data_IF_851861967761
#
_entry.id   IF_851861967761
#
_cell.length_a   1.000
_cell.length_b   1.000
_cell.length_c   1.000
_cell.angle_alpha   90.00
_cell.angle_beta   90.00
_cell.angle_gamma   90.00
#
_symmetry.space_group_name_H-M   'P 1'
#
loop_
_entity.id
_entity.type
_entity.pdbx_description
1 polymer ?
#
# COMPACT_ATOMS: atom_id res chain seq x y z
N UNK A 1 15.80 -11.80 -5.03
CA UNK A 1 15.28 -10.76 -5.50
C UNK A 1 13.69 -11.18 -5.75
N UNK A 2 12.69 -9.73 -5.24
CA UNK A 2 11.19 -10.33 -5.62
C UNK A 2 10.49 -9.24 -6.56
N UNK A 3 9.58 -10.17 -6.97
CA UNK A 3 8.93 -10.39 -7.94
C UNK A 3 7.42 -9.00 -8.17
N UNK A 4 6.51 -8.92 -9.03
CA UNK A 4 5.27 -7.97 -8.53
C UNK A 4 4.53 -9.11 -8.04
N UNK A 5 4.75 -10.24 -8.59
CA UNK A 5 4.03 -11.46 -7.97
C UNK A 5 4.14 -11.79 -6.47
N UNK A 6 5.46 -11.96 -5.80
CA UNK A 6 5.76 -12.11 -4.14
C UNK A 6 5.35 -11.14 -3.58
N UNK A 7 5.49 -9.48 -3.96
CA UNK A 7 5.47 -8.26 -3.53
C UNK A 7 3.80 -8.34 -3.07
N UNK A 8 2.84 -8.85 -3.91
CA UNK A 8 1.50 -8.93 -3.99
C UNK A 8 0.91 -10.09 -2.71
N UNK A 9 1.65 -11.06 -2.62
CA UNK A 9 1.64 -12.04 -1.68
C UNK A 9 1.95 -11.97 0.20
N UNK A 10 2.65 -10.57 0.02
CA UNK A 10 3.08 -10.48 1.10
C UNK A 10 2.05 -9.10 1.94
N UNK A 11 2.25 -9.54 3.07
CA UNK A 11 0.79 -8.57 4.06
C UNK A 11 1.98 -7.11 4.73
N UNK A 12 1.07 -6.12 4.46
CA UNK A 12 1.82 -4.99 4.58
C UNK A 12 1.77 -4.48 5.97
N UNK A 13 2.29 -4.16 6.85
CA UNK A 13 2.61 -3.91 8.07
C UNK A 13 2.80 -2.96 8.65
N UNK A 14 1.96 -1.65 9.07
CA UNK A 14 2.80 -0.31 9.54
C UNK A 14 3.39 -0.75 10.95
N UNK A 15 4.53 -0.28 10.89
CA UNK A 15 5.62 -0.62 12.50
C UNK A 15 5.49 0.71 13.22
N UNK A 16 4.74 1.47 12.92
CA UNK A 16 4.46 2.69 14.30
C UNK A 16 3.00 2.52 14.89
N UNK A 17 1.98 1.70 14.51
CA UNK A 17 0.88 1.22 15.19
C UNK A 17 0.46 -0.18 15.51
N UNK A 18 1.16 -1.13 14.05
CA UNK A 18 1.02 -2.50 13.89
C UNK A 18 -0.44 -2.63 13.20
N UNK A 19 -0.63 -1.25 12.41
CA UNK A 19 -1.62 -1.55 11.63
C UNK A 19 -1.76 -2.51 10.42
N UNK A 20 -2.28 -3.46 10.52
CA UNK A 20 -2.33 -4.38 9.56
C UNK A 20 -3.03 -3.56 7.85
N UNK A 21 -2.79 -3.24 6.66
CA UNK A 21 -3.06 -2.59 5.75
C UNK A 21 -3.47 -3.59 5.13
N UNK A 22 -3.17 -4.75 4.74
CA UNK A 22 -3.81 -5.90 3.25
C UNK A 22 -2.27 -6.23 2.55
N UNK A 23 -3.12 -6.88 1.61
CA UNK A 23 -1.73 -7.07 0.29
C UNK A 23 -1.75 -5.67 -0.78
N UNK A 24 -0.42 -5.45 -1.11
CA UNK A 24 -0.39 -4.46 -2.43
C UNK A 24 -1.47 -5.19 -3.78
N UNK A 25 -2.09 -4.20 -4.30
CA UNK A 25 -2.79 -4.47 -5.34
C UNK A 25 -2.72 -3.46 -6.60
N UNK A 26 -1.45 -2.79 -6.28
CA UNK A 26 -1.26 -2.14 -7.89
C UNK A 26 0.05 -1.09 -7.08
N UNK A 27 0.84 -1.00 -8.17
CA UNK A 27 2.31 0.26 -8.33
C UNK A 27 2.26 1.56 -9.33
N UNK A 28 2.61 2.33 -8.54
CA UNK A 28 2.60 3.49 -9.26
C UNK A 28 4.35 3.76 -9.49
N UNK A 29 4.44 4.08 -10.45
CA UNK A 29 6.33 3.80 -11.48
C UNK A 29 6.47 5.37 -11.56
N UNK A 30 7.53 5.47 -11.24
CA UNK A 30 8.14 7.13 -11.57
C UNK A 30 8.81 6.45 -13.56
N UNK A 31 7.84 7.03 -14.41
CA UNK A 31 8.73 6.29 -15.78
C UNK A 31 10.01 7.14 -16.12
N UNK A 32 10.12 8.09 -15.75
CA UNK A 32 11.13 9.20 -15.60
C UNK A 32 12.70 7.77 -15.57
N UNK A 33 12.44 8.20 -14.08
CA UNK A 33 13.63 7.25 -13.26
C UNK A 33 13.56 5.94 -13.39
N UNK A 34 12.46 5.39 -13.78
CA UNK A 34 12.27 3.93 -14.12
C UNK A 34 12.04 3.01 -12.81
N UNK A 35 11.89 4.04 -11.61
CA UNK A 35 11.38 3.27 -10.49
C UNK A 35 10.25 3.10 -9.52
N UNK A 36 9.77 2.00 -8.64
CA UNK A 36 8.89 2.49 -8.44
C UNK A 36 8.51 3.49 -7.06
N UNK A 37 7.18 4.10 -7.37
CA UNK A 37 7.20 5.45 -6.58
C UNK A 37 6.42 4.71 -5.47
N UNK A 38 5.41 4.26 -5.39
CA UNK A 38 4.17 4.17 -4.22
C UNK A 38 3.59 2.76 -4.38
N UNK A 39 3.22 2.17 -3.43
CA UNK A 39 2.53 1.02 -3.24
C UNK A 39 0.83 1.46 -2.89
N UNK A 40 -0.21 0.57 -4.08
CA UNK A 40 -1.11 0.96 -3.55
C UNK A 40 -1.93 -0.17 -2.57
N UNK A 41 -2.35 -0.05 -2.04
CA UNK A 41 -3.00 -1.02 -0.95
C UNK A 41 -4.69 -0.99 -0.49
N UNK A 42 -5.60 -1.64 -1.40
CA UNK A 42 -7.06 -1.51 -1.35
C UNK A 42 -7.40 -0.82 0.41
N UNK A 43 -7.76 -0.01 0.69
CA UNK A 43 -8.88 0.85 1.89
C UNK A 43 -9.66 0.27 2.06
N UNK A 44 -10.34 0.53 3.51
CA UNK A 44 -11.14 -0.22 4.06
C UNK A 44 -12.83 0.41 3.59
N UNK A 45 -12.52 1.82 2.87
CA UNK A 45 -13.99 1.80 2.52
C UNK A 45 -14.97 1.11 1.62
N UNK A 46 -14.22 0.14 0.73
CA UNK A 46 -15.11 -0.65 -0.04
C UNK A 46 -15.62 -1.46 0.93
N UNK A 47 -16.01 -1.48 2.09
CA UNK A 47 -16.78 -2.42 2.36
C UNK A 47 -18.25 -2.10 3.22
N UNK A 48 -18.24 -0.79 2.94
CA UNK A 48 -20.28 -0.33 3.07
C UNK A 48 -20.59 -0.35 1.26
N UNK A 49 -19.95 -0.48 0.64
CA UNK A 49 -20.31 -0.85 -1.04
C UNK A 49 -21.26 0.02 -1.64
N UNK A 50 -22.34 0.82 -1.21
CA UNK A 50 -23.33 1.05 -1.46
C UNK A 50 -23.14 2.94 -1.29
N UNK A 51 -22.24 3.16 -0.49
CA UNK A 51 -22.54 4.92 -0.39
C UNK A 51 -20.86 4.89 -0.61
N UNK A 52 -20.14 3.97 -0.28
CA UNK A 52 -18.23 4.41 -0.14
C UNK A 52 -17.69 4.59 -1.42
N UNK A 53 -17.00 5.96 -1.54
CA UNK A 53 -16.30 5.68 -1.99
C UNK A 53 -15.00 4.97 -2.08
N UNK A 54 -14.41 4.56 -3.05
CA UNK A 54 -13.15 3.50 -2.36
C UNK A 54 -11.76 4.47 -2.13
N UNK A 55 -11.31 3.75 -1.38
CA UNK A 55 -10.61 4.37 -0.51
C UNK A 55 -9.30 3.64 -1.07
N UNK A 56 -8.47 3.98 -1.30
CA UNK A 56 -6.56 2.78 -1.19
C UNK A 56 -5.79 3.95 -0.40
N UNK A 57 -4.95 3.29 0.33
CA UNK A 57 -3.45 2.96 0.70
C UNK A 57 -2.46 3.70 -0.08
N UNK A 58 -1.63 4.66 -0.33
CA UNK A 58 -0.92 4.99 -1.48
C UNK A 58 0.20 5.33 -0.34
N UNK A 59 1.18 4.32 -0.31
CA UNK A 59 2.69 4.34 0.61
C UNK A 59 3.57 4.42 -0.22
N UNK A 60 4.61 5.40 0.05
CA UNK A 60 5.22 5.69 -0.53
C UNK A 60 6.20 5.08 -0.53
N UNK A 61 7.59 4.46 -1.96
CA UNK A 61 7.93 3.44 -1.51
C UNK A 61 9.44 3.98 -0.67
N UNK A 62 9.60 5.42 -0.61
CA UNK A 62 10.53 5.79 1.01
C UNK A 62 10.41 5.53 2.07
N UNK A 63 9.07 4.95 2.37
CA UNK A 63 8.03 4.48 3.48
C UNK A 63 8.62 3.16 4.04
N UNK A 64 8.94 1.99 3.38
CA UNK A 64 9.16 0.66 2.98
C UNK A 64 9.94 1.11 4.32
N UNK A 65 10.47 -0.07 5.42
CA UNK A 65 11.47 -0.14 6.11
C UNK A 65 12.09 -1.98 5.74
N UNK A 66 11.35 -2.70 5.60
CA UNK A 66 12.00 -4.34 5.00
C UNK A 66 10.99 -4.94 4.63
N UNK A 67 11.58 -5.74 3.37
CA UNK A 67 10.51 -6.45 2.86
C UNK A 67 10.91 -7.79 3.10
N UNK A 68 10.21 -8.49 4.06
CA UNK A 68 10.25 -9.99 4.42
C UNK A 68 9.57 -11.36 3.46
N UNK A 69 9.59 -12.28 4.28
CA UNK A 69 9.58 -13.43 3.26
C UNK A 69 7.70 -13.51 3.10
N UNK A 70 6.97 -12.89 4.29
CA UNK A 70 5.66 -13.04 3.73
C UNK A 70 4.65 -11.66 4.21
N UNK A 71 5.91 -10.53 4.98
CA UNK A 71 5.26 -9.26 5.13
C UNK A 71 6.29 -8.12 4.62
N UNK A 72 5.52 -6.60 4.52
CA UNK A 72 6.60 -5.85 4.02
C UNK A 72 5.91 -4.63 5.51
N UNK A 73 7.49 -4.35 5.91
CA UNK A 73 7.07 -3.39 6.96
C UNK A 73 6.98 -1.79 6.60
N UNK A 74 6.42 -1.19 6.96
CA UNK A 74 6.56 0.04 6.46
C UNK A 74 6.35 1.03 8.02
N UNK A 75 6.88 2.38 7.26
CA UNK A 75 6.31 3.46 8.81
C UNK A 75 6.18 4.39 8.43
N UNK A 76 4.49 4.86 8.34
CA UNK A 76 3.79 5.60 8.25
C UNK A 76 2.65 6.30 8.71
N UNK A 77 1.98 7.12 8.37
CA UNK A 77 0.91 7.72 9.26
C UNK A 77 -0.47 7.35 8.46
N UNK A 78 -1.05 6.49 8.84
CA UNK A 78 -2.30 6.15 8.53
C UNK A 78 -2.83 7.05 7.39
N UNK A 79 -3.30 8.27 8.48
CA UNK A 79 -4.02 9.28 7.82
C UNK A 79 -3.68 9.99 6.52
N UNK A 80 -2.60 10.10 6.60
CA UNK A 80 -1.47 10.56 5.38
C UNK A 80 -1.53 9.79 4.17
N UNK A 81 -1.35 8.48 4.70
CA UNK A 81 -1.71 7.37 2.95
C UNK A 81 -2.95 7.48 2.74
N UNK A 82 -3.54 7.30 3.71
CA UNK A 82 -5.29 7.29 3.11
C UNK A 82 -5.78 7.86 2.36
N UNK A 83 -6.13 7.87 0.99
CA UNK A 83 -6.55 8.69 -0.20
C UNK A 83 -8.24 8.67 -0.64
N UNK A 84 -8.76 8.56 -0.97
CA UNK A 84 -10.27 8.57 -1.87
C UNK A 84 -10.07 8.57 -3.03
N UNK A 85 -10.59 7.62 -3.85
CA UNK A 85 -10.80 7.68 -5.36
C UNK A 85 -12.11 7.90 -5.49
N UNK A 86 -12.65 9.39 -5.89
CA UNK A 86 -13.53 10.04 -6.87
C UNK A 86 -14.10 9.27 -8.24
N UNK A 87 -13.50 8.40 -8.17
CA UNK A 87 -14.18 7.81 -9.67
C UNK A 87 -15.31 6.65 -9.81
#
# INVERSE_FOLDING_TARGET
MSRMYDLRQKEVINTNDGARYGFVSDLVIDEAEGKIKTLIVPGPGRVLGVFGRDQEYRIPWSKIKKIGEDIVLVECETNKILVENDD
#
